data_IF_433727748198
#
_entry.id   IF_433727748198
#
_cell.length_a   1.000
_cell.length_b   1.000
_cell.length_c   1.000
_cell.angle_alpha   90.00
_cell.angle_beta   90.00
_cell.angle_gamma   90.00
#
_symmetry.space_group_name_H-M   'P 1'
#
loop_
_entity.id
_entity.type
_entity.pdbx_description
1 polymer ?
#
# COMPACT_ATOMS: atom_id res chain seq x y z
N UNK A 1 43.60 -86.34 -9.12
CA UNK A 1 42.72 -86.47 -7.92
C UNK A 1 41.40 -85.34 -8.21
N UNK A 2 40.40 -85.91 -8.01
CA UNK A 2 39.21 -84.98 -8.51
C UNK A 2 38.60 -84.19 -6.74
N UNK A 3 38.32 -82.65 -7.13
CA UNK A 3 37.57 -81.92 -6.40
C UNK A 3 36.36 -81.32 -7.25
N UNK A 4 35.07 -82.19 -6.57
CA UNK A 4 34.11 -81.95 -7.04
C UNK A 4 33.71 -80.49 -7.49
N UNK A 5 33.25 -79.71 -8.52
CA UNK A 5 32.33 -78.23 -8.28
C UNK A 5 30.94 -78.42 -7.56
N UNK A 6 31.29 -77.48 -6.34
CA UNK A 6 29.72 -77.07 -6.12
C UNK A 6 29.06 -76.59 -6.87
N UNK A 7 28.07 -77.35 -7.69
CA UNK A 7 26.62 -75.97 -8.19
C UNK A 7 25.59 -76.41 -7.11
N UNK A 8 25.72 -74.44 -6.85
CA UNK A 8 24.86 -73.80 -6.18
C UNK A 8 25.42 -72.14 -6.17
N UNK A 9 26.41 -71.84 -6.76
CA UNK A 9 26.73 -70.15 -6.01
C UNK A 9 26.08 -69.09 -7.45
N UNK A 10 25.83 -69.46 -8.57
CA UNK A 10 25.25 -67.98 -9.72
C UNK A 10 24.27 -67.56 -9.44
N UNK A 11 22.90 -68.32 -8.79
CA UNK A 11 21.91 -67.82 -8.24
C UNK A 11 22.59 -66.32 -7.40
N UNK A 12 23.84 -66.27 -6.31
CA UNK A 12 23.93 -65.65 -5.38
C UNK A 12 24.93 -64.44 -6.27
N UNK A 13 25.33 -64.32 -7.36
CA UNK A 13 26.00 -63.28 -8.24
C UNK A 13 24.70 -62.09 -8.66
N UNK A 14 23.74 -62.88 -9.19
CA UNK A 14 22.89 -62.48 -9.99
C UNK A 14 21.79 -61.41 -8.77
N UNK A 15 22.06 -62.37 -7.48
CA UNK A 15 21.54 -61.45 -6.86
C UNK A 15 22.03 -60.22 -6.01
N UNK A 16 23.25 -60.11 -6.27
CA UNK A 16 24.14 -59.03 -5.29
C UNK A 16 24.14 -57.65 -6.30
N UNK A 17 23.91 -58.09 -7.88
CA UNK A 17 23.65 -56.82 -8.94
C UNK A 17 22.32 -56.86 -9.23
N UNK A 18 21.16 -57.15 -8.77
CA UNK A 18 19.28 -57.11 -8.92
C UNK A 18 19.05 -56.56 -7.96
N UNK A 19 19.22 -55.85 -6.42
CA UNK A 19 19.11 -54.85 -5.23
C UNK A 19 19.14 -54.10 -5.78
N UNK A 20 20.24 -53.24 -6.20
CA UNK A 20 21.06 -52.28 -6.85
C UNK A 20 19.98 -51.40 -7.77
N UNK A 21 19.33 -52.04 -8.44
CA UNK A 21 18.51 -51.24 -9.65
C UNK A 21 16.69 -51.67 -9.45
N UNK A 22 16.68 -51.42 -7.66
CA UNK A 22 15.17 -51.35 -7.30
C UNK A 22 14.54 -51.31 -6.00
N UNK A 23 16.00 -50.26 -5.40
CA UNK A 23 15.44 -49.76 -4.47
C UNK A 23 14.95 -48.14 -4.57
N UNK A 24 14.07 -47.88 -3.95
CA UNK A 24 13.38 -46.54 -3.69
C UNK A 24 14.35 -45.90 -2.34
N UNK A 25 15.47 -44.86 -2.76
CA UNK A 25 16.06 -44.76 -2.52
C UNK A 25 16.32 -44.66 -0.45
N UNK A 26 17.20 -45.38 -0.25
CA UNK A 26 18.13 -45.71 1.17
C UNK A 26 17.82 -44.61 1.62
N UNK A 27 16.79 -44.54 3.19
CA UNK A 27 16.73 -43.48 4.08
C UNK A 27 17.91 -43.54 4.64
N UNK A 28 19.07 -42.55 4.41
CA UNK A 28 20.13 -42.13 5.36
C UNK A 28 19.93 -40.79 5.15
N UNK A 29 19.63 -39.86 6.30
CA UNK A 29 19.75 -38.77 6.29
C UNK A 29 20.86 -37.86 4.84
N UNK A 30 20.09 -37.71 3.73
CA UNK A 30 21.25 -36.59 2.98
C UNK A 30 20.59 -35.44 3.75
N UNK A 31 21.11 -34.40 4.58
CA UNK A 31 21.45 -33.62 5.22
C UNK A 31 22.37 -33.12 3.90
N UNK A 32 21.75 -32.58 3.00
CA UNK A 32 22.20 -31.81 2.14
C UNK A 32 23.08 -30.92 2.31
N UNK A 33 24.74 -31.09 1.87
CA UNK A 33 25.54 -30.30 2.15
C UNK A 33 25.50 -28.98 1.69
N UNK A 34 24.72 -28.04 0.96
CA UNK A 34 24.61 -27.03 0.38
C UNK A 34 22.95 -26.42 1.34
N UNK A 35 22.75 -25.24 0.90
CA UNK A 35 21.52 -24.77 1.11
C UNK A 35 20.86 -24.80 -0.11
N UNK A 36 20.42 -26.15 -0.20
CA UNK A 36 19.48 -26.44 -1.60
C UNK A 36 18.09 -25.48 -1.05
N UNK A 37 17.87 -24.63 -1.42
CA UNK A 37 16.57 -23.97 -1.67
C UNK A 37 15.29 -24.96 -2.37
N UNK A 38 15.05 -25.58 -1.52
CA UNK A 38 13.46 -26.64 -2.17
C UNK A 38 12.87 -25.57 -2.45
N UNK A 39 11.91 -26.20 -3.63
CA UNK A 39 10.79 -25.95 -4.29
C UNK A 39 9.66 -25.71 -3.10
N UNK A 40 9.54 -26.26 -1.91
CA UNK A 40 9.29 -26.69 -0.59
C UNK A 40 8.95 -25.35 0.04
N UNK A 41 10.80 -25.18 0.46
CA UNK A 41 10.76 -23.50 1.08
C UNK A 41 10.30 -22.24 0.69
N UNK A 42 10.09 -22.24 -1.05
CA UNK A 42 9.93 -21.35 -2.03
C UNK A 42 7.97 -21.14 -1.74
N UNK A 43 7.95 -21.91 -1.69
CA UNK A 43 6.30 -22.32 -2.01
C UNK A 43 5.72 -21.72 -0.67
N UNK A 44 6.18 -21.99 0.66
CA UNK A 44 6.14 -21.89 2.07
C UNK A 44 6.18 -20.05 2.11
N UNK A 45 7.20 -19.58 1.59
CA UNK A 45 7.36 -18.22 1.79
C UNK A 45 6.33 -17.38 0.74
N UNK A 46 6.22 -17.70 -0.62
CA UNK A 46 5.15 -17.56 -1.35
C UNK A 46 3.32 -17.50 -0.48
N UNK A 47 3.29 -18.45 0.33
CA UNK A 47 2.42 -18.44 1.13
C UNK A 47 2.50 -17.10 2.24
N UNK A 48 3.31 -17.05 2.62
CA UNK A 48 3.55 -15.60 3.31
C UNK A 48 3.29 -14.55 2.82
N UNK A 49 3.51 -14.19 1.60
CA UNK A 49 3.57 -12.79 0.99
C UNK A 49 2.11 -12.70 0.53
N UNK A 50 1.54 -13.89 -0.28
CA UNK A 50 0.03 -14.06 0.22
C UNK A 50 -0.92 -13.54 1.14
N UNK A 51 -0.53 -13.73 2.05
CA UNK A 51 -1.11 -13.17 3.70
C UNK A 51 -0.83 -11.88 3.57
N UNK A 52 0.91 -11.42 2.99
CA UNK A 52 0.58 -10.07 3.57
C UNK A 52 0.14 -9.25 2.98
N UNK A 53 -0.01 -9.50 1.38
CA UNK A 53 -0.62 -8.63 0.64
C UNK A 53 -2.12 -8.68 0.76
N UNK A 54 -3.03 -9.52 1.08
CA UNK A 54 -3.98 -9.70 1.76
C UNK A 54 -4.24 -8.94 3.02
N UNK A 55 -3.60 -9.16 4.34
CA UNK A 55 -3.43 -7.93 5.09
C UNK A 55 -3.03 -6.50 4.61
N UNK A 56 -2.66 -6.28 4.15
CA UNK A 56 -2.14 -4.67 3.35
C UNK A 56 -3.36 -4.62 2.04
N UNK A 57 -4.15 -5.18 1.19
CA UNK A 57 -4.95 -4.94 1.22
C UNK A 57 -6.48 -4.56 1.60
N UNK A 58 -6.59 -5.14 2.74
CA UNK A 58 -7.47 -4.97 3.66
C UNK A 58 -7.82 -3.51 4.67
N UNK A 59 -6.36 -3.10 4.70
CA UNK A 59 -6.27 -1.87 4.91
C UNK A 59 -6.15 -0.53 3.90
N UNK A 60 -5.85 -1.14 3.23
CA UNK A 60 -5.47 0.01 1.78
C UNK A 60 -7.13 0.17 1.08
N UNK A 61 -7.89 -0.77 1.81
CA UNK A 61 -9.64 -0.38 1.65
C UNK A 61 -9.67 1.27 1.76
N UNK A 62 -11.09 1.85 0.58
CA UNK A 62 -11.09 3.13 1.25
C UNK A 62 -12.33 2.89 2.35
N UNK A 63 -12.09 3.73 3.35
CA UNK A 63 -12.93 3.71 4.55
C UNK A 63 -14.37 3.67 4.21
N UNK A 64 -15.19 2.58 5.03
CA UNK A 64 -16.58 1.73 4.40
C UNK A 64 -17.83 3.21 5.27
N UNK A 65 -17.07 4.23 5.86
CA UNK A 65 -17.68 5.64 6.32
C UNK A 65 -17.05 6.88 5.48
N UNK A 66 -18.57 7.60 5.58
CA UNK A 66 -18.41 8.73 4.47
C UNK A 66 -17.11 9.55 4.86
N UNK A 67 -16.89 9.55 3.30
CA UNK A 67 -15.57 10.68 3.60
C UNK A 67 -15.58 11.85 4.46
N UNK A 68 -15.23 12.39 5.70
CA UNK A 68 -14.84 13.40 6.19
C UNK A 68 -14.33 14.56 5.62
N UNK A 69 -14.81 15.60 5.73
CA UNK A 69 -13.86 16.74 5.42
C UNK A 69 -13.13 17.40 6.12
N UNK A 70 -12.63 16.68 7.11
CA UNK A 70 -12.30 17.23 8.52
C UNK A 70 -10.52 16.95 7.68
N UNK A 71 -9.88 18.55 8.06
CA UNK A 71 -8.44 18.10 7.64
C UNK A 71 -7.30 17.37 8.73
N UNK A 72 -7.61 17.07 9.63
CA UNK A 72 -7.36 16.00 10.68
C UNK A 72 -7.46 14.88 10.65
N UNK A 73 -8.77 14.37 10.14
CA UNK A 73 -9.02 12.96 9.46
C UNK A 73 -7.84 12.48 8.10
N UNK A 74 -8.36 13.65 7.26
CA UNK A 74 -7.64 13.55 5.75
C UNK A 74 -6.22 13.17 6.29
N UNK A 75 -5.26 13.71 7.04
CA UNK A 75 -3.62 13.68 7.08
C UNK A 75 -3.33 12.34 7.79
N UNK A 76 -4.57 11.94 8.74
CA UNK A 76 -4.85 10.58 8.92
C UNK A 76 -4.78 9.60 8.52
N UNK A 77 -5.60 9.78 7.13
CA UNK A 77 -5.69 8.50 6.51
C UNK A 77 -4.44 8.76 5.35
N UNK A 78 -3.78 9.90 4.96
CA UNK A 78 -2.33 9.66 4.60
C UNK A 78 -1.69 9.56 5.26
N UNK A 79 -1.05 9.55 6.32
CA UNK A 79 -0.22 8.77 7.68
C UNK A 79 -0.64 7.36 7.37
N UNK A 80 -1.66 6.58 7.26
CA UNK A 80 -2.01 5.02 7.39
C UNK A 80 -1.51 4.69 5.77
N UNK A 81 -2.17 5.35 4.95
CA UNK A 81 -1.31 4.82 3.43
C UNK A 81 -0.33 4.89 3.17
N UNK A 82 0.66 5.82 3.77
CA UNK A 82 2.06 6.07 3.78
C UNK A 82 2.61 5.16 4.56
N UNK A 83 2.10 4.68 5.45
CA UNK A 83 2.67 3.45 5.92
C UNK A 83 2.27 2.02 5.25
N UNK A 84 1.36 1.87 4.41
CA UNK A 84 0.89 0.82 3.83
C UNK A 84 1.89 0.61 2.44
N UNK A 85 2.26 1.33 1.96
CA UNK A 85 2.77 1.97 0.91
C UNK A 85 4.37 1.50 1.02
N UNK A 86 5.18 2.22 2.31
CA UNK A 86 6.10 1.39 3.16
C UNK A 86 6.40 -0.02 3.38
N UNK A 87 5.26 -0.29 3.53
CA UNK A 87 5.19 -1.76 3.79
C UNK A 87 5.46 -2.79 2.55
N UNK A 88 4.85 -2.00 1.32
CA UNK A 88 4.27 -2.84 0.08
C UNK A 88 5.76 -2.69 -0.24
N UNK A 89 6.71 -1.61 0.00
CA UNK A 89 7.71 -1.18 -0.57
C UNK A 89 9.04 -2.65 -0.44
N UNK A 90 8.82 -2.84 1.03
CA UNK A 90 9.69 -3.74 1.44
C UNK A 90 9.13 -5.28 0.85
N UNK A 91 7.99 -5.45 0.62
CA UNK A 91 7.11 -6.94 0.12
C UNK A 91 8.31 -6.53 -1.02
N UNK A 92 7.71 -5.49 -2.09
CA UNK A 92 8.56 -5.33 -3.11
C UNK A 92 9.84 -6.31 -3.46
N UNK A 93 10.68 -5.39 -2.54
CA UNK A 93 12.07 -6.22 -2.50
C UNK A 93 11.96 -7.60 -2.52
N UNK A 94 11.27 -8.48 -1.44
CA UNK A 94 11.31 -9.53 -0.84
C UNK A 94 10.56 -10.42 -1.91
N UNK A 95 9.81 -9.86 -3.08
CA UNK A 95 9.14 -10.91 -4.04
C UNK A 95 9.87 -10.12 -4.86
N UNK A 96 10.50 -10.20 -5.54
CA UNK A 96 11.91 -9.82 -6.18
C UNK A 96 13.09 -10.88 -6.19
N UNK A 97 13.48 -10.64 -4.72
CA UNK A 97 14.23 -11.61 -4.10
C UNK A 97 13.76 -13.12 -4.68
N UNK A 98 12.64 -12.80 -4.35
CA UNK A 98 11.90 -14.84 -4.58
C UNK A 98 11.59 -15.19 -5.80
N UNK A 99 11.81 -13.99 -6.89
CA UNK A 99 11.72 -14.53 -8.59
C UNK A 99 12.94 -14.67 -8.74
N UNK A 100 14.28 -13.98 -8.03
CA UNK A 100 15.40 -15.03 -8.05
C UNK A 100 15.82 -15.74 -8.11
N UNK A 101 15.36 -16.17 -6.97
CA UNK A 101 15.42 -17.67 -6.03
C UNK A 101 14.81 -18.48 -7.22
N UNK A 102 13.91 -18.17 -7.73
CA UNK A 102 12.58 -19.37 -8.80
C UNK A 102 13.80 -19.58 -10.00
N UNK A 103 14.13 -18.50 -10.54
CA UNK A 103 15.22 -18.47 -11.53
C UNK A 103 16.57 -19.33 -11.67
N UNK A 104 16.99 -19.23 -10.68
CA UNK A 104 18.32 -19.93 -9.86
C UNK A 104 17.78 -21.37 -9.93
N UNK A 105 16.59 -21.77 -8.82
CA UNK A 105 16.43 -23.43 -9.05
C UNK A 105 16.07 -23.69 -10.16
N UNK A 106 14.97 -23.10 -10.89
CA UNK A 106 15.15 -23.48 -12.60
C UNK A 106 15.96 -23.34 -13.35
N UNK A 107 17.51 -23.27 -13.60
CA UNK A 107 18.42 -23.57 -13.87
C UNK A 107 19.93 -24.69 -13.03
N UNK A 108 18.95 -24.72 -12.34
CA UNK A 108 19.79 -26.10 -11.21
C UNK A 108 19.16 -27.41 -11.08
N UNK A 109 18.17 -27.37 -12.01
CA UNK A 109 16.96 -28.82 -12.01
C UNK A 109 16.75 -29.08 -13.08
N UNK A 110 18.16 -29.81 -13.99
CA UNK A 110 18.25 -29.75 -15.57
C UNK A 110 16.69 -31.21 -16.22
N UNK A 111 16.40 -31.83 -15.52
CA UNK A 111 16.05 -33.24 -16.60
C UNK A 111 14.70 -33.70 -15.58
N UNK A 112 13.70 -33.15 -14.21
CA UNK A 112 12.19 -34.12 -14.49
C UNK A 112 11.08 -33.02 -13.69
N UNK A 113 11.63 -31.93 -13.29
CA UNK A 113 10.72 -31.02 -12.55
C UNK A 113 10.30 -29.86 -13.15
N UNK A 114 10.26 -29.77 -14.49
CA UNK A 114 9.31 -28.08 -15.48
C UNK A 114 8.34 -27.99 -14.47
N UNK A 115 6.97 -28.98 -14.93
CA UNK A 115 5.45 -29.01 -14.47
C UNK A 115 5.32 -27.84 -13.46
N UNK A 116 6.17 -28.62 -12.40
CA UNK A 116 6.12 -27.70 -11.40
C UNK A 116 6.71 -26.52 -10.81
N UNK A 117 7.68 -26.57 -11.42
CA UNK A 117 8.65 -24.85 -11.35
C UNK A 117 8.22 -24.25 -12.12
N UNK A 118 7.20 -24.29 -13.05
CA UNK A 118 7.26 -23.43 -14.18
C UNK A 118 5.45 -22.47 -13.30
N UNK A 119 4.53 -23.82 -12.75
CA UNK A 119 3.76 -23.37 -11.74
C UNK A 119 4.21 -22.28 -10.75
N UNK A 120 5.60 -22.74 -10.24
CA UNK A 120 6.26 -21.62 -9.05
C UNK A 120 6.40 -20.52 -9.75
N UNK A 121 6.98 -20.38 -10.43
CA UNK A 121 7.35 -19.19 -11.41
C UNK A 121 6.16 -18.33 -11.62
N UNK A 122 4.94 -18.87 -12.45
CA UNK A 122 3.77 -17.89 -12.60
C UNK A 122 3.08 -17.51 -11.40
N UNK A 123 3.28 -18.34 -10.16
CA UNK A 123 2.72 -17.98 -8.58
C UNK A 123 3.99 -16.31 -8.68
N UNK A 124 4.83 -16.69 -8.80
CA UNK A 124 5.80 -15.56 -8.19
C UNK A 124 5.01 -14.50 -9.31
N UNK A 125 4.91 -14.63 -10.52
CA UNK A 125 4.95 -13.22 -11.08
C UNK A 125 3.29 -12.96 -11.01
N UNK A 126 2.66 -13.99 -10.76
CA UNK A 126 0.98 -13.97 -10.04
C UNK A 126 1.21 -12.19 -9.04
N UNK A 127 2.30 -12.93 -8.01
CA UNK A 127 2.04 -12.02 -7.08
C UNK A 127 2.59 -10.83 -6.88
N UNK A 128 4.03 -10.42 -7.60
CA UNK A 128 4.20 -9.00 -8.94
C UNK A 128 3.29 -8.71 -9.05
N UNK A 129 2.42 -8.74 -9.97
CA UNK A 129 1.42 -8.16 -10.64
C UNK A 129 0.29 -7.58 -9.35
N UNK A 130 -0.67 -8.46 -8.57
CA UNK A 130 -1.06 -7.82 -7.41
C UNK A 130 -0.57 -6.71 -6.63
N UNK A 131 1.31 -7.09 -6.41
CA UNK A 131 2.03 -5.88 -5.60
C UNK A 131 1.77 -4.64 -6.42
N UNK A 132 2.17 -4.72 -7.95
CA UNK A 132 2.13 -3.53 -8.54
C UNK A 132 1.03 -2.62 -8.81
N UNK A 133 -0.55 -3.63 -8.78
CA UNK A 133 -1.74 -3.11 -8.99
C UNK A 133 -2.01 -2.61 -7.64
N UNK A 134 -1.78 -3.24 -6.07
CA UNK A 134 -2.06 -2.64 -5.06
C UNK A 134 -1.14 -1.21 -5.27
N UNK A 135 0.55 -1.08 -5.33
CA UNK A 135 1.00 -0.07 -5.34
C UNK A 135 0.77 0.91 -5.94
N UNK A 136 0.15 1.02 -6.96
CA UNK A 136 -0.72 2.10 -8.06
C UNK A 136 -1.80 2.56 -7.15
N UNK A 137 -2.97 1.55 -6.30
CA UNK A 137 -3.90 1.58 -5.58
C UNK A 137 -3.66 2.57 -4.53
N UNK A 138 -2.64 2.49 -4.38
CA UNK A 138 -2.16 3.22 -3.09
C UNK A 138 -1.39 4.61 -3.46
N UNK A 139 -0.94 4.86 -4.68
CA UNK A 139 -0.30 6.31 -4.89
C UNK A 139 -1.67 7.25 -5.64
N UNK A 140 -2.36 6.43 -6.18
CA UNK A 140 -3.84 7.01 -6.60
C UNK A 140 -4.71 7.54 -5.44
N UNK A 141 -4.98 6.59 -4.49
CA UNK A 141 -5.24 7.08 -2.99
C UNK A 141 -4.57 7.97 -2.47
N UNK A 142 -3.22 8.32 -3.06
CA UNK A 142 -2.12 9.78 -1.66
C UNK A 142 -3.16 10.44 -2.71
N UNK A 143 -2.54 10.83 -3.86
CA UNK A 143 -3.28 12.14 -4.78
C UNK A 143 -4.59 12.22 -4.23
N UNK A 144 -5.13 11.52 -4.19
CA UNK A 144 -6.60 12.11 -4.39
C UNK A 144 -6.95 12.23 -2.90
N UNK A 145 -6.21 12.11 -1.96
CA UNK A 145 -6.02 12.21 -0.35
C UNK A 145 -5.79 13.63 -0.52
N UNK A 146 -4.77 13.75 -0.85
CA UNK A 146 -3.38 15.54 -1.29
C UNK A 146 -4.64 16.22 -1.74
N UNK A 147 -5.49 15.87 -2.76
CA UNK A 147 -6.26 17.11 -2.98
C UNK A 147 -7.27 17.23 -2.19
N UNK A 148 -8.19 16.27 -1.94
CA UNK A 148 -9.07 16.15 -0.72
C UNK A 148 -8.36 17.45 0.71
N UNK A 149 -7.13 16.78 0.94
CA UNK A 149 -6.63 17.97 1.78
C UNK A 149 -7.03 19.26 1.46
N UNK A 150 -6.26 19.73 0.40
CA UNK A 150 -5.93 20.95 0.03
C UNK A 150 -7.47 21.85 -0.31
N UNK A 151 -8.75 21.27 -0.94
CA UNK A 151 -9.75 21.58 -0.69
C UNK A 151 -10.64 22.00 0.61
N UNK A 152 -9.99 20.80 1.33
CA UNK A 152 -10.73 20.98 3.16
C UNK A 152 -10.11 22.15 3.91
N UNK A 153 -8.83 22.11 3.48
CA UNK A 153 -7.89 23.08 3.85
C UNK A 153 -8.44 24.98 3.76
N UNK A 154 -8.62 24.54 1.96
CA UNK A 154 -9.58 26.04 1.76
C UNK A 154 -11.07 26.92 2.67
N UNK A 155 -11.54 25.08 1.90
CA UNK A 155 -13.00 25.31 2.63
C UNK A 155 -13.37 26.15 4.09
N UNK A 156 -12.33 25.26 5.18
CA UNK A 156 -12.20 25.72 6.73
C UNK A 156 -11.60 26.99 6.70
N UNK A 157 -10.22 27.85 5.99
CA UNK A 157 -9.99 28.78 5.99
C UNK A 157 -10.86 29.82 5.58
N UNK A 158 -11.86 29.78 4.72
CA UNK A 158 -12.68 30.89 4.28
C UNK A 158 -13.67 30.42 5.18
N UNK A 159 -14.47 29.66 5.77
CA UNK A 159 -15.20 29.61 6.50
C UNK A 159 -14.51 30.45 7.61
N UNK A 160 -13.29 30.23 8.20
CA UNK A 160 -12.83 31.09 9.43
C UNK A 160 -13.07 32.46 8.91
N UNK A 161 -12.67 33.00 8.07
CA UNK A 161 -12.43 34.46 7.10
C UNK A 161 -13.95 34.79 7.17
N UNK A 162 -14.89 34.11 6.62
CA UNK A 162 -16.37 34.31 6.54
C UNK A 162 -17.02 34.97 8.07
N UNK A 163 -16.85 33.52 9.36
CA UNK A 163 -17.34 34.02 9.73
C UNK A 163 -16.63 35.53 11.12
N UNK A 164 -15.53 35.52 11.11
CA UNK A 164 -14.62 36.84 11.18
C UNK A 164 -15.18 38.15 10.92
N UNK A 165 -15.73 37.81 9.53
CA UNK A 165 -16.01 39.38 8.60
C UNK A 165 -17.51 39.77 9.08
N UNK A 166 -18.20 38.56 9.03
CA UNK A 166 -19.41 38.31 9.88
C UNK A 166 -19.55 39.16 11.62
N UNK A 167 -18.50 38.68 12.94
CA UNK A 167 -18.41 39.08 13.59
C UNK A 167 -17.98 40.68 13.87
N UNK A 168 -17.28 40.89 12.77
CA UNK A 168 -16.56 42.39 13.03
C UNK A 168 -17.51 43.14 12.45
N UNK A 169 -18.30 43.21 11.36
CA UNK A 169 -19.71 43.56 10.87
C UNK A 169 -20.96 43.84 12.08
N UNK A 170 -20.91 42.54 12.29
CA UNK A 170 -22.50 42.64 13.87
C UNK A 170 -21.77 43.61 14.95
N UNK A 171 -20.21 43.54 15.42
CA UNK A 171 -19.82 44.53 16.39
C UNK A 171 -19.77 46.09 15.82
N UNK A 172 -19.65 46.40 14.82
CA UNK A 172 -19.78 47.84 13.73
C UNK A 172 -21.31 47.92 14.06
N UNK A 173 -22.13 47.28 13.62
CA UNK A 173 -23.93 48.04 13.89
C UNK A 173 -24.08 47.12 15.81
N UNK A 174 -23.68 46.88 16.56
CA UNK A 174 -24.33 46.85 17.95
C UNK A 174 -23.36 47.94 18.68
N UNK A 175 -22.01 48.46 17.92
CA UNK A 175 -21.39 49.33 18.70
C UNK A 175 -22.38 50.87 19.12
N UNK A 176 -22.58 51.19 20.47
CA UNK A 176 -23.72 52.12 20.99
C UNK A 176 -23.99 53.38 20.58
N UNK A 177 -24.56 53.88 19.77
CA UNK A 177 -24.42 55.57 19.49
C UNK A 177 -24.40 55.86 21.10
N UNK A 178 -23.25 56.58 21.26
CA UNK A 178 -23.55 57.93 21.72
C UNK A 178 -24.19 59.00 20.65
N UNK A 179 -25.40 59.62 21.64
CA UNK A 179 -25.95 60.51 20.89
C UNK A 179 -25.51 61.64 20.92
N UNK A 180 -23.54 61.89 20.69
CA UNK A 180 -23.00 62.83 19.77
C UNK A 180 -24.22 64.13 19.43
N UNK A 181 -24.30 65.03 20.09
CA UNK A 181 -25.16 66.28 19.45
C UNK A 181 -24.28 66.97 18.19
N UNK A 182 -23.42 66.00 17.97
CA UNK A 182 -22.47 67.01 16.31
C UNK A 182 -23.02 66.25 15.31
N UNK A 183 -23.61 66.86 14.26
CA UNK A 183 -24.19 66.56 12.88
C UNK A 183 -23.05 65.93 12.43
N UNK A 184 -21.43 66.45 12.30
CA UNK A 184 -20.23 65.67 11.54
C UNK A 184 -20.29 64.14 12.05
N UNK A 185 -20.52 63.76 13.52
CA UNK A 185 -19.93 62.55 14.01
C UNK A 185 -21.31 61.91 13.57
N UNK A 186 -22.06 62.05 13.62
CA UNK A 186 -23.63 61.60 13.25
C UNK A 186 -23.65 60.99 11.18
N UNK A 187 -23.21 62.03 10.83
CA UNK A 187 -22.91 61.89 9.35
C UNK A 187 -21.62 60.91 8.95
N UNK A 188 -20.66 60.86 9.43
CA UNK A 188 -19.68 59.80 9.38
C UNK A 188 -19.99 58.42 9.53
N UNK A 189 -20.81 58.19 11.01
CA UNK A 189 -21.16 57.13 11.19
C UNK A 189 -22.22 56.94 9.81
N UNK A 190 -23.36 57.59 9.55
CA UNK A 190 -24.49 57.12 8.60
C UNK A 190 -23.20 56.92 7.19
N UNK A 191 -22.59 57.49 7.06
CA UNK A 191 -21.38 56.89 5.72
C UNK A 191 -20.75 56.03 5.98
N UNK A 192 -20.45 55.27 7.12
CA UNK A 192 -20.24 53.93 7.56
C UNK A 192 -20.83 52.76 7.33
N UNK A 193 -22.46 53.27 8.14
CA UNK A 193 -23.83 51.92 7.83
C UNK A 193 -23.59 51.88 6.53
N UNK A 194 -23.24 53.34 5.39
CA UNK A 194 -23.75 52.57 3.73
C UNK A 194 -23.00 52.12 3.33
N UNK A 195 -21.83 52.22 4.12
CA UNK A 195 -20.92 51.42 2.93
C UNK A 195 -20.61 49.92 3.64
N UNK A 196 -21.22 49.37 4.70
CA UNK A 196 -22.20 48.08 4.88
C UNK A 196 -23.14 47.63 4.43
N UNK A 197 -24.01 48.48 3.70
CA UNK A 197 -25.98 48.50 2.72
C UNK A 197 -25.32 48.12 1.69
N UNK A 198 -23.76 48.23 1.02
CA UNK A 198 -23.16 47.91 -0.06
C UNK A 198 -23.04 46.47 -0.48
N UNK A 199 -23.44 46.31 -1.45
CA UNK A 199 -23.85 44.72 -2.16
C UNK A 199 -22.63 44.00 -1.83
N UNK A 200 -22.41 42.55 -1.32
CA UNK A 200 -21.33 41.71 -0.71
C UNK A 200 -19.98 41.39 -2.33
N UNK A 201 -20.47 42.30 -2.92
CA UNK A 201 -19.94 41.94 -4.52
C UNK A 201 -18.01 42.99 -4.33
N UNK A 202 -18.26 44.08 -3.30
CA UNK A 202 -16.94 44.44 -2.50
C UNK A 202 -15.68 43.78 -1.85
N UNK A 203 -16.45 42.53 -1.26
CA UNK A 203 -16.08 41.85 -0.48
C UNK A 203 -15.66 40.43 -1.22
N UNK A 204 -16.19 39.61 -2.38
CA UNK A 204 -16.23 39.19 -3.83
C UNK A 204 -14.84 39.39 -4.52
N UNK A 205 -14.52 40.86 -4.66
CA UNK A 205 -13.24 41.14 -5.14
C UNK A 205 -12.00 40.30 -4.80
N UNK A 206 -12.25 40.59 -3.28
CA UNK A 206 -10.78 40.08 -2.18
C UNK A 206 -10.41 38.67 -2.46
N UNK A 207 -11.33 37.92 -2.76
CA UNK A 207 -11.55 36.64 -2.90
C UNK A 207 -11.19 35.72 -4.58
N UNK A 208 -11.18 36.72 -5.04
CA UNK A 208 -10.80 36.37 -7.00
C UNK A 208 -9.35 36.50 -7.22
N UNK A 209 -8.28 37.57 -6.56
CA UNK A 209 -6.83 36.80 -6.52
C UNK A 209 -6.14 36.13 -5.81
N UNK A 210 -6.21 34.96 -5.66
CA UNK A 210 -5.40 34.07 -5.27
C UNK A 210 -5.06 33.36 -7.03
N UNK A 211 -3.48 33.31 -7.00
CA UNK A 211 -3.04 32.58 -8.17
C UNK A 211 -3.00 31.65 -8.20
N UNK A 212 -3.13 30.26 -9.43
CA UNK A 212 -3.37 29.17 -9.61
C UNK A 212 -2.03 28.49 -9.47
#
# INVERSE_FOLDING_TARGET
MSLAAWPGLEGLFSMQNGWEQSLPCPKRLLVCPFPCFSPLQLSERMALMVESLERLRSRMQPPSAAVRGDPAWIQEQLRENGLCLAELEKLGVALETLRGQGAELLATVQTSANEGMDKIQGRVEQLLHQWEEMWAQGEERERWLQSLLALAERFWHGLSDLTTALGDTQQAVMEPVEASSDPAAIRTRLEAMQVLDSPPGALGSLWSEQPL
#
